data_IF_233694968585
#
_entry.id   IF_233694968585
#
_cell.length_a   1.000
_cell.length_b   1.000
_cell.length_c   1.000
_cell.angle_alpha   90.00
_cell.angle_beta   90.00
_cell.angle_gamma   90.00
#
_symmetry.space_group_name_H-M   'P 1'
#
loop_
_entity.id
_entity.type
_entity.pdbx_description
1 polymer ?
#
# COMPACT_ATOMS: atom_id res chain seq x y z
N UNK A 1 -0.51 -10.83 4.12
CA UNK A 1 -0.65 -9.83 4.62
C UNK A 1 -2.15 -9.04 4.80
N UNK A 2 -2.76 -8.85 3.35
CA UNK A 2 -3.61 -8.32 3.03
C UNK A 2 -5.33 -9.09 4.50
N UNK A 3 -5.05 -10.44 4.59
CA UNK A 3 -6.38 -11.44 5.20
C UNK A 3 -6.34 -10.57 6.44
N UNK A 4 -4.57 -10.41 6.83
CA UNK A 4 -4.69 -10.04 8.43
C UNK A 4 -4.92 -8.74 8.50
N UNK A 5 -4.72 -7.98 7.60
CA UNK A 5 -5.30 -6.52 7.78
C UNK A 5 -6.78 -6.11 7.82
N UNK A 6 -7.37 -6.93 6.87
CA UNK A 6 -8.47 -6.99 6.51
C UNK A 6 -9.46 -7.25 7.68
N UNK A 7 -9.04 -8.67 8.39
CA UNK A 7 -9.33 -9.04 9.65
C UNK A 7 -9.25 -7.67 11.06
N UNK A 8 -8.16 -6.85 10.91
CA UNK A 8 -7.58 -5.69 11.79
C UNK A 8 -8.61 -4.60 11.68
N UNK A 9 -9.45 -4.60 10.48
CA UNK A 9 -10.25 -3.12 10.06
C UNK A 9 -9.84 -2.61 8.88
N UNK A 10 -8.51 -2.59 8.29
CA UNK A 10 -8.25 -2.35 7.80
C UNK A 10 -9.14 -2.06 6.22
N UNK A 11 -8.98 -0.87 5.32
CA UNK A 11 -9.57 -0.76 4.23
C UNK A 11 -7.85 -0.95 3.06
N UNK A 12 -8.68 -1.49 2.10
CA UNK A 12 -7.57 -1.81 1.19
C UNK A 12 -7.64 -1.56 0.25
N UNK A 13 -6.41 -1.10 -0.65
CA UNK A 13 -6.31 -0.70 -2.27
C UNK A 13 -5.50 -1.20 -2.50
N UNK A 14 -5.56 -2.26 -3.59
CA UNK A 14 -4.55 -3.19 -3.99
C UNK A 14 -4.77 -3.11 -5.56
N UNK A 15 -3.16 -3.04 -5.95
CA UNK A 15 -2.56 -3.06 -7.04
C UNK A 15 -1.49 -4.21 -7.41
N UNK A 16 -1.54 -4.68 -8.89
CA UNK A 16 -0.83 -5.74 -8.83
C UNK A 16 -0.82 -6.00 -10.50
N UNK A 17 -0.02 -5.61 -10.93
CA UNK A 17 0.46 -5.97 -12.47
C UNK A 17 0.14 -7.76 -13.01
N UNK A 18 0.23 -8.66 -12.15
CA UNK A 18 0.38 -9.76 -12.64
C UNK A 18 -0.88 -10.57 -12.37
N UNK A 19 -1.56 -9.88 -11.29
CA UNK A 19 -2.94 -10.52 -10.81
C UNK A 19 -4.15 -9.91 -11.22
N UNK A 20 -5.11 -10.44 -11.61
CA UNK A 20 -6.39 -10.34 -11.86
C UNK A 20 -7.72 -9.75 -10.17
N UNK A 21 -8.26 -8.86 -10.60
CA UNK A 21 -9.30 -8.69 -9.72
C UNK A 21 -9.81 -9.88 -9.41
N UNK A 22 -10.09 -10.90 -10.25
CA UNK A 22 -10.32 -12.54 -10.01
C UNK A 22 -9.99 -13.05 -9.49
N UNK A 23 -8.64 -12.80 -9.47
CA UNK A 23 -7.47 -14.00 -8.71
C UNK A 23 -7.75 -13.58 -7.09
N UNK A 24 -7.58 -12.55 -7.03
CA UNK A 24 -7.41 -11.18 -5.96
C UNK A 24 -8.40 -11.82 -5.05
N UNK A 25 -9.80 -11.72 -5.42
CA UNK A 25 -11.35 -12.03 -5.14
C UNK A 25 -11.59 -13.27 -4.43
N UNK A 26 -11.12 -14.52 -5.33
CA UNK A 26 -10.63 -15.76 -4.92
C UNK A 26 -10.01 -15.97 -3.95
N UNK A 27 -8.64 -15.35 -3.85
CA UNK A 27 -7.84 -15.77 -2.76
C UNK A 27 -8.11 -15.07 -1.03
N UNK A 28 -9.17 -13.76 -1.62
CA UNK A 28 -9.77 -13.17 -0.49
C UNK A 28 -10.62 -13.76 0.12
N UNK A 29 -11.84 -14.47 -0.85
CA UNK A 29 -13.08 -14.61 -0.50
C UNK A 29 -12.86 -15.68 0.27
N UNK A 30 -12.27 -16.82 -0.13
CA UNK A 30 -12.58 -18.35 0.06
C UNK A 30 -12.53 -18.81 1.10
N UNK A 31 -11.80 -17.99 2.41
CA UNK A 31 -11.61 -18.50 3.81
C UNK A 31 -12.61 -18.07 5.18
N UNK A 32 -12.83 -19.44 5.54
CA UNK A 32 -13.95 -19.42 6.60
C UNK A 32 -13.52 -18.53 7.32
N UNK A 33 -12.64 -18.24 7.79
CA UNK A 33 -12.47 -17.39 8.94
C UNK A 33 -12.47 -15.93 8.84
N UNK A 34 -12.30 -15.27 7.75
CA UNK A 34 -13.05 -14.34 6.64
C UNK A 34 -14.07 -13.60 7.06
N UNK A 35 -14.72 -14.93 7.03
CA UNK A 35 -16.26 -14.45 7.01
C UNK A 35 -16.64 -14.76 8.58
N UNK A 36 -16.01 -15.67 9.43
CA UNK A 36 -16.45 -15.57 11.07
C UNK A 36 -16.38 -14.24 11.03
N UNK A 37 -15.62 -13.44 11.13
CA UNK A 37 -14.89 -12.28 11.05
C UNK A 37 -15.84 -10.89 10.70
N UNK A 38 -17.15 -11.59 9.67
CA UNK A 38 -17.77 -10.61 9.54
C UNK A 38 -16.92 -9.29 8.37
N UNK A 39 -15.80 -10.10 7.90
CA UNK A 39 -14.97 -9.09 6.63
C UNK A 39 -16.26 -9.23 5.77
N UNK A 40 -16.42 -7.61 5.17
CA UNK A 40 -17.37 -7.55 4.00
C UNK A 40 -16.23 -7.53 2.96
N UNK A 41 -16.67 -7.88 1.35
CA UNK A 41 -16.02 -7.70 -0.10
C UNK A 41 -15.74 -6.47 -0.15
N UNK A 42 -16.51 -5.37 0.31
CA UNK A 42 -15.69 -3.92 0.25
C UNK A 42 -14.83 -3.11 1.05
N UNK A 43 -14.43 -4.10 1.72
CA UNK A 43 -13.30 -3.79 2.61
C UNK A 43 -12.26 -3.31 1.41
N UNK A 44 -12.05 -4.32 0.18
CA UNK A 44 -10.82 -3.63 -0.60
C UNK A 44 -11.37 -3.30 -2.14
N UNK A 45 -10.76 -3.25 -2.60
CA UNK A 45 -10.29 -2.15 -4.10
C UNK A 45 -9.69 -2.57 -4.52
N UNK A 46 -9.49 -2.77 -5.98
CA UNK A 46 -8.62 -3.00 -6.98
C UNK A 46 -8.64 -1.92 -8.03
N UNK A 47 -7.13 -1.31 -8.14
CA UNK A 47 -7.34 -0.56 -9.09
C UNK A 47 -6.00 -0.48 -10.17
N UNK A 48 -5.98 -0.06 -11.22
CA UNK A 48 -4.49 -0.14 -11.85
C UNK A 48 -3.94 1.37 -12.57
N UNK A 49 -4.33 2.16 -11.51
CA UNK A 49 -4.39 4.01 -11.40
C UNK A 49 -3.63 4.01 -10.02
N UNK A 50 -2.19 4.17 -10.03
CA UNK A 50 -1.88 4.38 -8.57
C UNK A 50 -1.87 5.92 -8.06
N UNK A 51 -2.60 6.60 -8.90
CA UNK A 51 -3.10 7.88 -8.21
C UNK A 51 -4.44 7.56 -7.65
N UNK A 52 -5.29 6.87 -7.78
CA UNK A 52 -6.77 6.34 -7.42
C UNK A 52 -6.33 5.65 -6.50
N UNK A 53 -5.34 4.82 -6.47
CA UNK A 53 -5.02 3.37 -5.29
C UNK A 53 -4.41 4.40 -3.79
N UNK A 54 -3.64 5.95 -4.43
CA UNK A 54 -3.28 6.21 -3.01
C UNK A 54 -4.47 7.23 -2.50
N UNK A 55 -5.37 7.41 -3.32
CA UNK A 55 -6.16 8.75 -2.55
C UNK A 55 -6.35 8.10 -1.47
N UNK A 56 -6.75 9.37 -0.38
CA UNK A 56 -6.89 9.25 1.11
C UNK A 56 -6.31 7.95 1.83
N UNK A 57 -5.12 7.63 1.35
CA UNK A 57 -4.51 6.33 2.04
C UNK A 57 -3.37 6.95 3.16
N UNK A 58 -3.22 5.82 4.47
CA UNK A 58 -2.95 6.34 5.55
C UNK A 58 -1.01 5.99 5.45
N UNK A 59 -1.17 4.88 4.55
CA UNK A 59 0.02 4.02 4.12
C UNK A 59 0.25 3.78 2.58
N UNK A 60 1.05 3.13 2.32
CA UNK A 60 1.94 2.49 1.22
C UNK A 60 2.37 1.29 1.18
N UNK A 61 2.33 -0.02 1.35
CA UNK A 61 3.17 -0.75 1.55
C UNK A 61 3.64 -1.67 0.06
N UNK A 62 4.73 -1.67 -0.15
CA UNK A 62 4.86 -2.41 -1.33
C UNK A 62 5.74 -3.69 -1.68
N UNK A 63 5.09 -4.30 -1.62
CA UNK A 63 5.01 -6.48 -1.21
C UNK A 63 5.68 -7.09 -2.12
N UNK A 64 5.75 -6.75 -3.65
CA UNK A 64 6.18 -7.06 -5.32
C UNK A 64 7.15 -6.14 -5.43
N UNK A 65 8.13 -6.74 -6.75
CA UNK A 65 8.61 -5.61 -7.58
C UNK A 65 8.17 -5.09 -9.22
N UNK A 66 8.42 -4.29 -9.34
CA UNK A 66 7.72 -3.56 -10.26
C UNK A 66 8.48 -2.57 -10.68
N UNK A 67 8.85 -2.33 -11.87
CA UNK A 67 9.75 -1.12 -12.19
C UNK A 67 9.17 0.25 -12.17
N UNK A 68 7.27 0.55 -12.32
CA UNK A 68 6.41 1.10 -12.15
C UNK A 68 6.91 2.21 -10.92
N UNK A 69 7.59 1.01 -10.07
CA UNK A 69 7.65 1.67 -8.42
C UNK A 69 8.62 2.70 -8.55
N UNK A 70 9.91 2.41 -9.25
CA UNK A 70 11.02 3.29 -9.35
C UNK A 70 10.62 4.56 -10.08
N UNK A 71 9.82 4.91 -10.25
CA UNK A 71 9.46 6.11 -11.04
C UNK A 71 7.75 6.69 -10.76
N UNK A 72 7.81 6.48 -9.60
CA UNK A 72 6.67 7.05 -8.72
C UNK A 72 6.34 8.67 -9.06
N UNK A 73 5.52 9.42 -9.37
CA UNK A 73 5.57 10.85 -8.49
C UNK A 73 4.68 11.12 -7.38
N UNK A 74 6.24 11.12 -6.54
CA UNK A 74 5.69 11.41 -5.43
C UNK A 74 5.12 12.72 -4.68
N UNK A 75 5.07 13.31 -5.33
CA UNK A 75 4.46 14.66 -5.64
C UNK A 75 3.10 14.67 -5.48
N UNK A 76 2.75 13.91 -6.72
CA UNK A 76 1.16 13.82 -6.70
C UNK A 76 0.80 12.92 -5.18
N UNK A 77 1.54 11.41 -5.49
CA UNK A 77 1.26 10.88 -4.27
C UNK A 77 1.22 11.58 -3.15
N UNK A 78 2.23 12.52 -2.80
CA UNK A 78 1.75 13.18 -1.12
C UNK A 78 0.66 13.39 -0.80
N UNK A 79 0.46 14.72 -2.44
CA UNK A 79 -1.41 15.17 -2.00
C UNK A 79 -2.40 14.47 -1.97
N UNK A 80 -2.16 12.97 -2.07
CA UNK A 80 -3.53 12.53 -2.45
C UNK A 80 -3.62 11.72 -1.18
N UNK A 81 -2.54 11.76 -0.19
CA UNK A 81 -2.90 10.99 1.02
C UNK A 81 -2.95 11.54 2.29
N UNK A 82 -3.31 11.03 3.23
CA UNK A 82 -3.69 11.43 4.50
C UNK A 82 -2.12 11.73 5.43
N UNK A 83 -2.32 12.87 5.74
CA UNK A 83 -0.97 12.83 6.78
C UNK A 83 -1.46 12.77 8.21
N UNK A 84 -0.65 12.04 8.94
CA UNK A 84 1.11 11.57 8.50
C UNK A 84 1.06 10.37 7.52
N UNK A 85 1.51 10.49 6.24
CA UNK A 85 1.65 9.29 5.68
C UNK A 85 2.76 8.42 5.64
N UNK A 86 2.69 7.14 5.22
CA UNK A 86 3.86 6.25 5.42
C UNK A 86 4.09 5.58 4.10
N UNK A 87 5.56 4.92 3.98
CA UNK A 87 5.74 4.18 2.99
C UNK A 87 6.10 2.80 3.51
N UNK A 88 6.06 1.98 3.69
CA UNK A 88 6.42 0.41 3.80
C UNK A 88 7.42 0.18 2.85
N UNK A 89 8.75 0.04 2.17
CA UNK A 89 9.30 -0.94 1.04
C UNK A 89 9.83 -1.74 1.35
N UNK A 90 9.36 -3.11 1.15
CA UNK A 90 9.93 -3.83 1.83
C UNK A 90 10.47 -4.79 0.72
N UNK A 91 10.78 -4.21 -0.26
CA UNK A 91 11.77 -4.83 -1.48
C UNK A 91 12.73 -3.91 -1.61
N UNK A 92 12.91 -2.90 -1.33
CA UNK A 92 13.98 -1.73 -1.05
C UNK A 92 13.92 -1.65 -2.90
N UNK A 93 12.66 -1.10 -3.26
CA UNK A 93 12.87 -0.89 -4.96
C UNK A 93 12.41 0.86 -5.03
N UNK A 94 11.72 2.10 -4.38
CA UNK A 94 11.29 2.96 -4.58
C UNK A 94 12.51 3.91 -4.02
N UNK A 95 12.67 5.23 -4.70
CA UNK A 95 13.15 6.20 -4.71
C UNK A 95 12.71 7.39 -3.03
N UNK A 96 13.37 6.28 -1.89
CA UNK A 96 13.34 7.16 -0.74
C UNK A 96 13.35 8.51 -0.67
N UNK A 97 14.17 8.95 -1.14
CA UNK A 97 14.86 10.23 -0.80
C UNK A 97 13.81 11.35 -1.23
N UNK A 98 13.39 11.04 -2.71
CA UNK A 98 11.93 11.78 -3.63
C UNK A 98 10.88 11.74 -2.32
N UNK A 99 10.29 10.43 -1.67
CA UNK A 99 9.43 10.32 -1.11
C UNK A 99 9.07 10.83 0.50
N UNK A 100 10.72 11.13 0.94
CA UNK A 100 10.94 11.68 2.17
C UNK A 100 10.90 13.50 1.33
N UNK A 101 11.31 13.73 0.53
CA UNK A 101 11.28 15.36 0.03
C UNK A 101 9.79 15.94 0.26
N UNK A 102 8.85 14.52 -0.30
CA UNK A 102 7.52 15.04 -0.21
C UNK A 102 6.67 14.88 1.07
N UNK A 103 7.83 14.65 2.33
CA UNK A 103 7.15 14.70 3.82
C UNK A 103 6.07 13.36 3.74
N UNK A 104 6.68 12.38 3.18
CA UNK A 104 6.07 11.00 3.35
C UNK A 104 7.28 10.12 4.31
N UNK A 105 6.91 9.62 5.83
CA UNK A 105 7.67 8.90 6.52
C UNK A 105 7.78 7.54 5.50
N UNK A 106 9.41 7.03 5.71
CA UNK A 106 9.59 5.63 5.08
C UNK A 106 10.51 4.84 5.83
N UNK A 107 10.10 3.75 5.35
CA UNK A 107 10.96 2.15 6.45
C UNK A 107 10.72 1.65 4.87
N UNK A 108 12.47 0.92 4.75
CA UNK A 108 12.74 0.64 3.46
C UNK A 108 13.61 -0.75 4.44
N UNK A 109 13.99 -1.52 3.43
CA UNK A 109 14.62 -2.98 3.68
C UNK A 109 16.26 -2.66 3.49
N UNK A 110 16.19 -2.12 2.56
CA UNK A 110 17.68 -1.55 2.02
C UNK A 110 18.34 -1.01 2.86
N UNK A 111 17.54 -0.07 3.79
CA UNK A 111 18.47 0.90 4.92
C UNK A 111 18.22 0.39 6.23
N UNK A 112 17.49 -0.35 6.69
CA UNK A 112 17.92 -1.23 7.35
C UNK A 112 17.02 -0.16 8.95
N UNK A 113 16.53 0.63 8.28
CA UNK A 113 16.77 1.85 9.44
C UNK A 113 14.88 2.20 9.45
N UNK A 114 14.71 2.72 10.12
CA UNK A 114 13.11 3.68 10.15
C UNK A 114 13.71 5.27 9.83
N UNK A 115 13.02 5.88 8.87
CA UNK A 115 13.58 7.07 8.50
C UNK A 115 11.71 7.72 8.79
N UNK A 116 12.45 9.02 9.88
CA UNK A 116 11.40 9.84 10.21
C UNK A 116 11.59 11.31 10.24
N UNK A 117 11.57 11.69 8.97
CA UNK A 117 11.89 13.17 8.66
C UNK A 117 10.44 14.14 8.87
N UNK A 118 9.19 13.53 8.69
CA UNK A 118 8.37 13.98 8.87
C UNK A 118 6.27 13.57 9.45
N UNK A 119 6.46 13.11 10.87
CA UNK A 119 6.14 12.44 11.30
C UNK A 119 5.02 13.45 12.01
N UNK A 120 5.48 14.68 11.89
CA UNK A 120 4.15 15.44 12.44
C UNK A 120 4.22 16.87 11.32
#
# INVERSE_FOLDING_TARGET
>A
ICQELLIEGAKLAIFDERVSYNQIEHDLKGKEHLDKYSIHKKSWTFTKDILELTKNADAIIILTESEKFKSLDWEEISKNMRSPSWLFDTRGIVDTKEAIKYKINVWSVGSGELIKKNIY
#
